data_IF_684144120768
#
_entry.id   IF_684144120768
#
_cell.length_a   1.000
_cell.length_b   1.000
_cell.length_c   1.000
_cell.angle_alpha   90.00
_cell.angle_beta   90.00
_cell.angle_gamma   90.00
#
_symmetry.space_group_name_H-M   'P 1'
#
loop_
_entity.id
_entity.type
_entity.pdbx_description
1 polymer ?
#
# COMPACT_ATOMS: atom_id res chain seq x y z
N UNK A 1 10.99 -2.13 2.75
CA UNK A 1 11.30 -3.84 2.55
C UNK A 1 10.19 -4.73 3.45
N UNK A 2 9.09 -4.23 3.47
CA UNK A 2 8.27 -4.82 3.82
C UNK A 2 7.20 -5.52 2.84
N UNK A 3 6.95 -4.93 1.41
CA UNK A 3 6.28 -5.23 0.32
C UNK A 3 6.87 -6.71 -0.20
N UNK A 4 7.68 -7.72 -0.07
CA UNK A 4 8.23 -8.33 -0.18
C UNK A 4 8.26 -9.43 0.41
N UNK A 5 8.19 -9.34 1.81
CA UNK A 5 7.52 -10.34 2.70
C UNK A 5 6.09 -10.93 3.08
N UNK A 6 5.46 -9.92 2.29
CA UNK A 6 3.40 -9.97 2.24
C UNK A 6 3.53 -11.03 0.77
N UNK A 7 3.89 -10.64 -0.42
CA UNK A 7 3.60 -11.47 -1.23
C UNK A 7 4.56 -12.88 -1.24
N UNK A 8 5.32 -12.82 -0.76
CA UNK A 8 7.03 -14.02 -0.72
C UNK A 8 5.81 -15.22 -0.71
N UNK A 9 4.57 -16.02 -0.18
CA UNK A 9 3.99 -17.20 -0.16
C UNK A 9 3.61 -17.08 -1.92
N UNK A 10 2.84 -15.94 -2.83
CA UNK A 10 2.71 -16.27 -4.01
C UNK A 10 3.91 -16.07 -4.30
N UNK A 11 5.20 -15.76 -4.92
CA UNK A 11 6.02 -15.84 -5.64
C UNK A 11 6.55 -17.03 -5.73
N UNK A 12 6.56 -17.77 -4.19
CA UNK A 12 7.09 -18.89 -4.34
C UNK A 12 6.38 -20.34 -5.17
N UNK A 13 4.92 -19.93 -4.97
CA UNK A 13 4.06 -20.79 -5.33
C UNK A 13 4.18 -20.47 -7.02
N UNK A 14 4.32 -19.52 -7.28
CA UNK A 14 4.33 -19.30 -9.00
C UNK A 14 5.52 -19.62 -9.53
N UNK A 15 7.40 -19.74 -8.65
CA UNK A 15 8.03 -19.81 -9.27
C UNK A 15 7.82 -22.01 -9.32
N UNK A 16 6.82 -22.23 -8.08
CA UNK A 16 6.89 -24.05 -8.18
C UNK A 16 5.87 -24.73 -8.68
N UNK A 17 4.70 -23.79 -9.00
CA UNK A 17 3.61 -24.49 -9.36
C UNK A 17 3.81 -25.12 -10.93
N UNK A 18 4.59 -24.39 -11.61
CA UNK A 18 4.89 -24.66 -13.14
C UNK A 18 6.21 -25.73 -12.91
N UNK A 19 7.31 -26.26 -12.08
CA UNK A 19 8.09 -27.08 -11.67
C UNK A 19 8.11 -27.96 -11.06
N UNK A 20 6.95 -28.66 -10.33
CA UNK A 20 7.46 -29.23 -9.37
C UNK A 20 5.34 -29.50 -8.93
N UNK A 21 5.93 -31.07 -8.40
CA UNK A 21 3.68 -31.55 -8.78
C UNK A 21 2.87 -30.51 -7.31
N UNK A 22 1.76 -30.09 -8.00
CA UNK A 22 0.77 -29.29 -6.87
C UNK A 22 0.76 -29.23 -5.66
N UNK A 23 0.43 -30.65 -5.75
CA UNK A 23 0.74 -30.68 -3.78
C UNK A 23 1.75 -30.37 -3.39
N UNK A 24 3.07 -30.80 -3.46
CA UNK A 24 4.43 -30.36 -2.84
C UNK A 24 4.02 -28.34 -3.14
N UNK A 25 4.20 -27.99 -4.63
CA UNK A 25 3.95 -26.43 -4.46
C UNK A 25 2.80 -25.92 -3.74
N UNK A 26 1.79 -26.51 -3.66
CA UNK A 26 0.89 -25.70 -2.21
C UNK A 26 1.08 -26.12 -1.05
N UNK A 27 1.81 -27.23 -0.66
CA UNK A 27 2.25 -27.39 0.77
C UNK A 27 3.26 -26.44 1.49
N UNK A 28 4.49 -26.32 0.31
CA UNK A 28 5.70 -25.63 0.56
C UNK A 28 4.87 -24.30 0.78
N UNK A 29 4.15 -23.95 -0.25
CA UNK A 29 4.03 -22.25 0.25
C UNK A 29 3.30 -22.51 1.47
N UNK A 30 2.22 -23.02 1.56
CA UNK A 30 1.79 -23.01 3.06
C UNK A 30 2.79 -22.86 3.66
N UNK A 31 3.24 -23.74 3.88
CA UNK A 31 4.58 -23.59 5.08
C UNK A 31 4.90 -22.40 5.13
N UNK A 32 5.46 -21.56 4.05
CA UNK A 32 5.86 -20.19 4.31
C UNK A 32 4.56 -19.34 4.41
N UNK A 33 3.57 -19.50 4.30
CA UNK A 33 2.62 -18.50 4.28
C UNK A 33 2.30 -18.72 6.01
N UNK A 34 2.29 -19.67 7.07
CA UNK A 34 2.57 -20.04 8.25
C UNK A 34 3.79 -19.25 8.59
N UNK A 35 4.83 -19.63 8.46
CA UNK A 35 6.01 -18.84 8.93
C UNK A 35 6.06 -17.45 8.73
N UNK A 36 5.44 -16.80 7.34
CA UNK A 36 5.22 -15.74 7.62
C UNK A 36 4.46 -14.64 8.96
N UNK A 37 3.51 -14.93 8.76
CA UNK A 37 2.56 -15.06 9.74
C UNK A 37 3.22 -14.75 11.22
N UNK A 38 3.83 -15.91 11.46
CA UNK A 38 4.77 -16.64 12.89
C UNK A 38 5.82 -15.58 13.09
N UNK A 39 6.23 -15.00 11.72
CA UNK A 39 7.58 -13.83 11.90
C UNK A 39 6.49 -12.61 12.30
N UNK A 40 5.49 -11.98 11.33
CA UNK A 40 4.82 -11.28 12.05
C UNK A 40 4.00 -10.82 13.42
N UNK A 41 3.55 -12.36 13.63
CA UNK A 41 3.35 -12.03 15.61
C UNK A 41 4.47 -12.16 16.35
N UNK A 42 5.41 -12.61 16.19
CA UNK A 42 6.95 -12.29 16.78
C UNK A 42 7.50 -10.78 16.78
N UNK A 43 7.35 -9.91 15.60
CA UNK A 43 7.40 -8.76 15.19
C UNK A 43 7.04 -7.46 15.81
N UNK A 44 5.91 -7.84 16.33
CA UNK A 44 4.34 -6.85 16.53
C UNK A 44 4.02 -6.31 15.00
N UNK A 45 4.07 -6.80 13.97
CA UNK A 45 4.41 -5.88 12.73
C UNK A 45 3.07 -5.41 12.14
N UNK A 46 2.13 -4.38 11.72
CA UNK A 46 1.50 -3.74 11.82
C UNK A 46 0.76 -4.25 10.43
N UNK A 47 0.11 -5.35 10.11
CA UNK A 47 -0.45 -5.83 9.07
C UNK A 47 -0.52 -7.09 9.13
N UNK A 48 -1.72 -8.02 9.07
CA UNK A 48 -1.49 -9.07 8.85
C UNK A 48 -2.55 -9.78 7.62
N UNK A 49 -3.26 -9.06 7.51
CA UNK A 49 -4.42 -9.01 6.22
C UNK A 49 -3.97 -10.43 4.89
N UNK A 50 -2.82 -9.65 4.47
CA UNK A 50 -1.91 -10.48 3.47
C UNK A 50 -1.37 -11.80 3.81
N UNK A 51 -1.02 -12.17 4.88
CA UNK A 51 -0.17 -13.27 5.48
C UNK A 51 -1.59 -13.78 5.69
N UNK A 52 -2.56 -13.75 6.78
CA UNK A 52 -3.41 -14.60 7.00
C UNK A 52 -4.61 -15.09 5.41
N UNK A 53 -4.71 -14.09 4.58
CA UNK A 53 -5.12 -14.27 3.02
C UNK A 53 -4.27 -15.20 2.39
N UNK A 54 -2.93 -15.56 2.54
CA UNK A 54 -2.30 -16.30 1.72
C UNK A 54 -2.10 -17.63 2.62
N UNK A 55 -2.40 -17.58 4.13
CA UNK A 55 -2.46 -19.30 4.38
C UNK A 55 -4.24 -19.69 4.17
N UNK A 56 -5.05 -18.97 4.04
CA UNK A 56 -6.52 -19.43 3.84
C UNK A 56 -6.57 -19.74 2.52
N UNK A 57 -5.84 -18.99 1.45
CA UNK A 57 -5.72 -19.14 -0.22
C UNK A 57 -4.72 -20.38 -0.44
N UNK A 58 -3.69 -20.60 0.39
CA UNK A 58 -2.80 -21.76 -0.08
C UNK A 58 -3.52 -23.02 0.84
N UNK A 59 -4.05 -22.62 1.58
CA UNK A 59 -4.79 -24.10 2.31
C UNK A 59 -5.79 -24.82 1.94
N UNK A 60 -6.43 -23.47 0.94
CA UNK A 60 -8.00 -24.39 -0.16
C UNK A 60 -6.91 -24.74 -1.55
N UNK A 61 -5.78 -24.18 -1.56
CA UNK A 61 -4.71 -24.88 -2.84
C UNK A 61 -4.02 -26.67 -2.56
N UNK A 62 -4.26 -26.02 -1.23
CA UNK A 62 -3.47 -27.50 -0.95
C UNK A 62 -4.25 -29.05 -0.93
N UNK A 63 -5.44 -28.18 -0.44
CA UNK A 63 -6.82 -29.00 -0.11
C UNK A 63 -7.58 -29.46 -1.64
N UNK A 64 -7.17 -28.64 -2.47
CA UNK A 64 -7.96 -29.02 -3.75
C UNK A 64 -6.65 -29.79 -4.61
N UNK A 65 -5.12 -29.96 -4.65
CA UNK A 65 -4.10 -30.64 -4.79
C UNK A 65 -4.24 -32.04 -4.38
N UNK A 66 -5.07 -32.62 -3.41
CA UNK A 66 -5.08 -33.88 -3.08
C UNK A 66 -6.43 -34.60 -3.48
N UNK A 67 -7.00 -33.57 -3.75
CA UNK A 67 -9.02 -34.12 -3.65
C UNK A 67 -9.27 -33.74 -5.51
N UNK A 68 -8.46 -33.15 -6.05
CA UNK A 68 -9.00 -32.98 -7.25
C UNK A 68 -8.21 -33.51 -8.40
N UNK A 69 -8.77 -33.89 -9.81
CA UNK A 69 -7.79 -34.34 -11.06
C UNK A 69 -7.24 -33.59 -11.43
N UNK A 70 -6.26 -34.37 -11.81
CA UNK A 70 -4.57 -33.55 -12.47
C UNK A 70 -4.94 -32.51 -13.50
N UNK A 71 -5.87 -33.02 -14.44
CA UNK A 71 -6.51 -31.74 -15.82
C UNK A 71 -7.23 -31.36 -15.61
N UNK A 72 -7.86 -30.71 -13.74
CA UNK A 72 -8.72 -29.61 -13.35
C UNK A 72 -7.13 -28.77 -12.58
N UNK A 73 -6.35 -29.50 -11.97
CA UNK A 73 -5.35 -28.88 -11.18
C UNK A 73 -4.51 -28.02 -12.40
N UNK A 74 -4.08 -28.47 -13.54
CA UNK A 74 -3.32 -27.68 -15.01
C UNK A 74 -3.77 -26.56 -15.14
N UNK A 75 -5.49 -26.45 -15.20
CA UNK A 75 -6.17 -25.57 -15.91
C UNK A 75 -6.54 -24.33 -14.44
N UNK A 76 -6.96 -24.59 -13.37
CA UNK A 76 -7.54 -23.86 -12.56
C UNK A 76 -6.64 -23.49 -11.60
N UNK A 77 -5.50 -23.61 -11.26
CA UNK A 77 -4.04 -23.70 -9.95
C UNK A 77 -3.71 -22.28 -9.87
N UNK A 78 -3.66 -21.86 -11.10
CA UNK A 78 -3.29 -19.94 -11.72
C UNK A 78 -4.13 -19.14 -11.25
N UNK A 79 -5.53 -19.42 -11.94
CA UNK A 79 -6.74 -18.61 -12.13
C UNK A 79 -7.08 -18.78 -10.18
N UNK A 80 -7.12 -19.49 -9.72
CA UNK A 80 -7.23 -19.76 -8.13
C UNK A 80 -6.08 -19.07 -7.34
N UNK A 81 -5.32 -19.27 -7.55
CA UNK A 81 -4.09 -18.58 -6.47
C UNK A 81 -4.69 -16.84 -7.19
N UNK A 82 -4.48 -16.51 -8.21
CA UNK A 82 -4.87 -14.88 -8.53
C UNK A 82 -6.15 -14.56 -7.96
N UNK A 83 -7.11 -15.08 -7.76
CA UNK A 83 -8.05 -15.24 -7.56
C UNK A 83 -8.47 -14.88 -5.85
N UNK A 84 -7.74 -15.74 -5.17
CA UNK A 84 -6.80 -15.48 -3.83
C UNK A 84 -6.73 -13.85 -3.46
N UNK A 85 -5.53 -13.82 -4.26
CA UNK A 85 -5.19 -11.90 -3.92
C UNK A 85 -6.30 -11.30 -4.34
N UNK A 86 -7.63 -11.16 -4.79
CA UNK A 86 -8.31 -10.39 -5.24
C UNK A 86 -9.38 -10.35 -4.03
N UNK A 87 -9.66 -11.68 -3.96
CA UNK A 87 -10.48 -11.94 -2.58
C UNK A 87 -9.83 -10.91 -0.79
N UNK A 88 -8.28 -11.28 -0.59
CA UNK A 88 -7.80 -10.62 0.34
C UNK A 88 -7.72 -9.22 0.21
N UNK A 89 -7.31 -8.66 -1.20
CA UNK A 89 -7.37 -7.23 -1.91
C UNK A 89 -8.82 -6.23 -1.28
N UNK A 90 -9.88 -7.26 -1.70
CA UNK A 90 -11.47 -6.71 -1.26
C UNK A 90 -11.58 -6.83 -0.03
N UNK A 91 -11.71 -7.83 0.60
CA UNK A 91 -11.31 -8.13 2.25
C UNK A 91 -10.57 -7.15 3.09
N UNK A 92 -9.40 -7.01 2.66
CA UNK A 92 -8.92 -5.42 3.54
C UNK A 92 -9.32 -4.43 3.16
N UNK A 93 -10.14 -3.87 1.91
CA UNK A 93 -10.71 -2.75 1.36
C UNK A 93 -12.05 -2.97 2.35
N UNK A 94 -12.79 -3.83 2.67
CA UNK A 94 -14.04 -3.82 3.43
C UNK A 94 -13.88 -3.32 5.04
N UNK A 95 -12.99 -3.91 5.26
CA UNK A 95 -12.63 -4.11 6.75
C UNK A 95 -12.02 -2.53 6.75
N UNK A 96 -11.67 -2.09 6.41
CA UNK A 96 -10.76 -0.88 6.59
C UNK A 96 -9.66 -0.47 6.40
N UNK A 97 -8.80 -1.65 6.15
CA UNK A 97 -7.25 -1.70 6.14
C UNK A 97 -6.82 -2.17 4.85
N UNK A 98 -6.99 -1.45 4.02
CA UNK A 98 -5.95 -1.96 2.58
C UNK A 98 -4.79 -2.81 3.01
N UNK A 99 -4.18 -3.41 2.28
CA UNK A 99 -2.83 -4.21 2.48
C UNK A 99 -1.81 -2.75 2.04
N UNK A 100 -2.22 -2.15 1.43
CA UNK A 100 -1.61 -0.97 1.00
C UNK A 100 -1.07 -0.07 2.15
N UNK A 101 -1.74 0.00 3.15
CA UNK A 101 -1.16 0.78 4.42
C UNK A 101 0.37 -0.52 4.98
N UNK A 102 0.54 -1.58 4.49
CA UNK A 102 1.68 -1.98 4.80
C UNK A 102 3.04 -1.44 3.89
N UNK A 103 2.61 -0.83 2.59
CA UNK A 103 3.23 -0.51 1.57
C UNK A 103 4.13 0.63 1.96
N UNK A 104 3.86 1.57 2.75
CA UNK A 104 3.95 3.03 3.21
C UNK A 104 4.48 3.07 4.55
N UNK A 105 5.88 3.37 4.76
CA UNK A 105 6.55 3.73 6.30
C UNK A 105 6.14 5.21 6.00
N UNK A 106 5.10 5.27 6.94
CA UNK A 106 4.67 6.32 7.69
C UNK A 106 5.26 7.16 8.49
N UNK A 107 5.86 8.20 8.53
CA UNK A 107 5.84 9.05 9.69
C UNK A 107 4.56 9.69 10.32
N UNK A 108 4.95 9.50 11.62
CA UNK A 108 3.28 9.35 12.52
C UNK A 108 2.65 10.99 12.26
N UNK A 109 2.99 11.65 11.73
CA UNK A 109 2.55 13.05 11.22
C UNK A 109 2.09 13.27 9.85
N UNK A 110 2.20 12.60 9.41
CA UNK A 110 1.78 12.61 7.79
C UNK A 110 0.27 11.98 7.74
N UNK A 111 -0.24 11.24 8.83
CA UNK A 111 -1.37 10.40 8.70
C UNK A 111 -2.69 11.26 8.13
N UNK A 112 -3.04 12.97 8.57
CA UNK A 112 -4.13 13.64 8.16
C UNK A 112 -3.91 14.38 6.89
N UNK A 113 -3.36 13.91 5.65
CA UNK A 113 -2.95 14.57 4.94
C UNK A 113 -3.80 13.79 3.88
N UNK A 114 -4.98 14.49 2.96
CA UNK A 114 -6.16 14.45 2.25
C UNK A 114 -5.36 13.82 0.83
N UNK A 115 -4.04 14.35 0.58
CA UNK A 115 -3.62 13.96 -0.65
C UNK A 115 -2.65 12.57 -0.03
N UNK A 116 -2.50 12.07 0.90
CA UNK A 116 -1.65 10.55 1.38
C UNK A 116 -3.09 9.62 1.22
N UNK A 117 -4.02 10.16 2.01
CA UNK A 117 -5.31 9.37 1.94
C UNK A 117 -6.00 8.96 0.13
N UNK A 118 -5.89 10.07 -0.23
CA UNK A 118 -5.90 9.87 -2.02
C UNK A 118 -4.95 8.87 -2.80
N UNK A 119 -3.46 8.89 -2.80
CA UNK A 119 -2.78 8.25 -2.45
C UNK A 119 -2.33 6.78 -2.77
N UNK A 120 -3.22 6.51 -1.34
CA UNK A 120 -2.99 5.02 -0.93
C UNK A 120 -4.46 4.54 -1.21
N UNK A 121 -5.45 5.61 -1.88
CA UNK A 121 -6.60 4.80 -2.01
C UNK A 121 -6.30 4.47 -3.83
N UNK A 122 -5.44 5.71 -4.33
CA UNK A 122 -5.15 4.95 -5.85
C UNK A 122 -4.22 3.65 -5.76
N UNK A 123 -3.35 3.67 -5.14
CA UNK A 123 -2.51 2.61 -4.70
C UNK A 123 -3.39 1.13 -4.51
N UNK A 124 -4.26 1.24 -3.88
CA UNK A 124 -5.09 0.15 -3.71
C UNK A 124 -6.21 -0.31 -4.63
N UNK A 125 -6.57 0.38 -5.77
CA UNK A 125 -6.50 0.78 -6.51
C UNK A 125 -6.39 -0.31 -7.47
N UNK A 126 -5.02 0.36 -8.44
CA UNK A 126 -4.22 -0.37 -9.46
C UNK A 126 -4.02 -1.46 -8.72
N UNK A 127 -3.35 -1.80 -7.19
CA UNK A 127 -3.43 -3.55 -7.35
C UNK A 127 -4.34 -4.49 -7.27
N UNK A 128 -5.64 -3.95 -6.89
CA UNK A 128 -6.82 -4.68 -7.24
C UNK A 128 -7.10 -4.82 -8.71
N UNK A 129 -6.71 -3.63 -10.09
CA UNK A 129 -7.47 -3.58 -10.99
C UNK A 129 -6.06 -4.77 -11.86
N UNK A 130 -4.73 -4.92 -11.06
CA UNK A 130 -3.99 -6.05 -11.36
C UNK A 130 -4.03 -7.14 -10.97
N UNK A 131 -4.35 -7.55 -10.03
CA UNK A 131 -4.99 -8.68 -9.79
C UNK A 131 -6.20 -9.18 -10.15
N UNK A 132 -7.04 -8.18 -10.19
CA UNK A 132 -8.24 -8.84 -11.10
C UNK A 132 -7.94 -8.68 -12.61
N UNK A 133 -7.04 -8.54 -13.61
CA UNK A 133 -6.72 -8.59 -14.46
C UNK A 133 -5.73 -9.51 -14.54
N UNK A 134 -4.87 -10.47 -13.59
CA UNK A 134 -4.17 -11.41 -13.69
C UNK A 134 -5.14 -12.67 -13.89
N UNK A 135 -6.29 -12.36 -12.65
CA UNK A 135 -7.20 -13.73 -12.77
C UNK A 135 -8.14 -13.64 -13.69
N UNK A 136 -8.44 -12.64 -14.22
CA UNK A 136 -9.31 -12.89 -15.65
C UNK A 136 -8.66 -13.00 -16.88
N UNK A 137 -7.33 -13.00 -16.83
CA UNK A 137 -6.80 -13.06 -18.07
C UNK A 137 -6.51 -15.02 -17.88
N UNK A 138 -5.97 -15.20 -16.50
CA UNK A 138 -5.56 -16.77 -16.75
C UNK A 138 -6.60 -17.79 -16.59
N UNK A 139 -7.90 -17.15 -16.66
CA UNK A 139 -9.22 -17.96 -16.64
C UNK A 139 -9.74 -17.71 -18.01
N UNK A 140 -9.14 -16.57 -19.00
CA UNK A 140 -9.39 -17.23 -20.70
C UNK A 140 -9.33 -18.01 -21.17
N UNK A 141 -8.01 -19.25 -21.02
CA UNK A 141 -7.60 -20.57 -21.58
C UNK A 141 -8.73 -21.58 -20.72
N UNK A 142 -8.94 -21.72 -19.50
CA UNK A 142 -9.74 -23.03 -18.87
C UNK A 142 -11.18 -22.98 -19.75
N UNK A 143 -11.57 -21.55 -19.63
CA UNK A 143 -13.24 -21.51 -20.03
C UNK A 143 -13.02 -21.41 -21.64
N UNK A 144 -12.02 -21.59 -22.42
CA UNK A 144 -12.18 -21.25 -23.80
C UNK A 144 -11.98 -23.14 -24.42
N UNK A 145 -11.58 -23.54 -23.33
CA UNK A 145 -10.32 -24.92 -24.18
C UNK A 145 -10.43 -25.69 -22.87
N UNK A 146 -10.66 -27.13 -22.97
CA UNK A 146 -10.73 -28.19 -22.49
C UNK A 146 -9.43 -29.15 -22.45
N UNK A 147 -8.59 -28.49 -22.93
CA UNK A 147 -7.14 -29.20 -23.30
C UNK A 147 -6.07 -28.15 -22.63
N UNK A 148 -6.90 -26.69 -22.35
CA UNK A 148 -5.79 -26.29 -21.62
C UNK A 148 -4.76 -26.65 -20.72
N UNK A 149 -3.58 -26.29 -20.47
CA UNK A 149 -2.52 -26.19 -19.31
C UNK A 149 -1.72 -25.07 -19.06
N UNK A 150 -1.12 -25.17 -17.72
CA UNK A 150 -0.22 -24.42 -17.24
C UNK A 150 0.62 -24.28 -18.08
N UNK A 151 1.26 -26.40 -18.62
CA UNK A 151 2.55 -26.48 -19.20
C UNK A 151 2.83 -25.96 -20.65
N UNK A 152 1.04 -25.63 -21.70
CA UNK A 152 0.95 -25.23 -22.89
C UNK A 152 1.98 -24.15 -23.19
N UNK A 153 3.31 -24.56 -24.44
CA UNK A 153 3.94 -23.87 -24.66
C UNK A 153 3.63 -23.66 -25.96
N UNK A 154 2.82 -24.55 -26.64
CA UNK A 154 2.36 -24.76 -28.33
C UNK A 154 1.54 -23.75 -28.64
N UNK A 155 0.26 -23.51 -27.33
CA UNK A 155 -0.49 -22.50 -27.36
C UNK A 155 -0.25 -20.72 -27.12
N UNK A 156 -0.18 -20.12 -28.10
CA UNK A 156 -0.08 -18.78 -27.60
C UNK A 156 -0.91 -18.60 -26.83
N UNK A 157 -2.25 -18.64 -26.88
CA UNK A 157 -3.04 -18.40 -25.39
C UNK A 157 -2.88 -18.86 -24.36
N UNK A 158 -2.25 -19.77 -24.05
CA UNK A 158 -2.08 -20.71 -23.00
C UNK A 158 -1.01 -19.72 -22.38
N UNK A 159 0.64 -20.00 -22.37
CA UNK A 159 1.37 -18.78 -22.15
C UNK A 159 1.15 -17.39 -22.10
N UNK A 160 0.58 -17.01 -22.76
CA UNK A 160 0.50 -15.61 -22.50
C UNK A 160 -0.54 -15.18 -21.52
N UNK A 161 -2.21 -15.95 -21.46
CA UNK A 161 -2.58 -15.65 -20.27
C UNK A 161 -2.13 -16.20 -18.93
N UNK A 162 -1.64 -17.26 -19.03
CA UNK A 162 -1.34 -18.05 -17.94
C UNK A 162 0.22 -17.23 -17.69
N UNK A 163 0.69 -17.01 -17.82
CA UNK A 163 2.65 -16.22 -17.32
C UNK A 163 2.63 -14.67 -18.02
N UNK A 164 2.85 -14.76 -19.55
CA UNK A 164 3.14 -12.65 -19.98
C UNK A 164 2.11 -12.01 -19.44
N UNK A 165 0.97 -12.11 -19.25
CA UNK A 165 -0.16 -10.82 -19.10
C UNK A 165 0.16 -10.97 -17.76
N UNK A 166 -0.07 -12.33 -16.46
CA UNK A 166 0.10 -11.67 -14.80
C UNK A 166 1.00 -11.34 -14.63
N UNK A 167 2.34 -11.69 -14.80
CA UNK A 167 3.90 -11.35 -14.62
C UNK A 167 3.58 -9.60 -15.04
N UNK A 168 3.48 -9.25 -16.18
CA UNK A 168 3.40 -7.98 -16.56
C UNK A 168 2.91 -6.86 -15.82
N UNK A 169 1.08 -7.37 -15.49
CA UNK A 169 0.24 -6.79 -14.64
C UNK A 169 0.84 -6.33 -13.27
N UNK A 170 1.86 -7.77 -12.44
CA UNK A 170 2.31 -7.66 -11.53
C UNK A 170 3.18 -6.46 -11.66
N UNK A 171 4.25 -6.62 -12.37
CA UNK A 171 5.64 -6.09 -12.32
C UNK A 171 5.26 -4.51 -12.72
N UNK A 172 3.78 -3.92 -13.34
CA UNK A 172 3.65 -2.61 -13.73
C UNK A 172 2.84 -1.90 -12.27
N UNK A 173 1.87 -2.75 -11.45
CA UNK A 173 1.85 -2.60 -10.16
C UNK A 173 2.92 -2.52 -9.33
N UNK A 174 4.03 -2.74 -9.12
CA UNK A 174 5.19 -2.43 -8.29
C UNK A 174 5.50 -1.38 -9.16
N UNK A 175 5.55 -1.29 -10.30
CA UNK A 175 6.24 -0.19 -10.44
C UNK A 175 5.54 1.44 -10.10
N UNK A 176 4.22 1.21 -10.54
CA UNK A 176 3.11 2.05 -10.43
C UNK A 176 3.38 2.52 -8.60
N UNK A 177 3.76 1.62 -8.01
CA UNK A 177 3.42 1.46 -6.19
C UNK A 177 5.03 2.59 -5.93
N UNK A 178 6.06 1.71 -6.73
CA UNK A 178 7.50 2.85 -6.75
C UNK A 178 7.30 4.64 -7.20
N UNK A 179 6.60 4.60 -8.30
CA UNK A 179 6.29 6.06 -8.19
C UNK A 179 5.40 6.84 -7.53
N UNK A 180 4.59 6.13 -6.72
CA UNK A 180 3.24 7.22 -6.04
C UNK A 180 4.24 6.97 -4.89
N UNK A 181 4.89 6.17 -4.76
CA UNK A 181 5.33 6.47 -3.24
C UNK A 181 6.79 7.64 -2.81
N UNK A 182 7.32 7.63 -4.07
CA UNK A 182 8.22 8.83 -4.49
C UNK A 182 7.43 10.17 -4.14
N UNK A 183 6.16 10.17 -4.77
CA UNK A 183 5.40 11.70 -5.05
C UNK A 183 4.62 11.98 -3.72
N UNK A 184 4.33 10.98 -3.13
CA UNK A 184 4.05 10.65 -1.10
C UNK A 184 5.38 11.23 -0.84
N UNK A 185 6.23 10.43 -0.86
CA UNK A 185 7.46 11.59 0.17
C UNK A 185 7.41 13.22 0.08
N UNK A 186 7.77 12.89 -1.43
CA UNK A 186 7.46 14.41 -2.06
C UNK A 186 6.35 15.72 -1.07
N UNK A 187 4.55 15.25 -1.49
CA UNK A 187 3.55 15.78 -0.95
C UNK A 187 3.97 15.80 0.42
N UNK A 188 4.71 14.61 0.93
CA UNK A 188 4.32 14.86 2.80
C UNK A 188 5.63 15.79 2.80
N UNK A 189 6.49 16.00 2.24
CA UNK A 189 7.56 17.23 2.44
C UNK A 189 6.88 18.71 2.24
N UNK A 190 5.67 18.80 1.40
CA UNK A 190 5.44 20.18 0.95
C UNK A 190 3.92 20.30 2.01
N UNK A 191 3.51 19.76 2.59
CA UNK A 191 2.93 20.26 3.29
C UNK A 191 2.55 21.20 4.33
N UNK A 192 1.66 22.02 4.34
CA UNK A 192 1.67 23.22 4.68
C UNK A 192 1.11 22.65 6.17
N UNK A 193 2.19 23.23 7.39
CA UNK A 193 1.71 22.66 8.89
C UNK A 193 0.94 23.75 9.55
N UNK A 194 -0.16 23.66 10.32
CA UNK A 194 -0.52 24.84 10.92
C UNK A 194 -0.72 24.78 12.23
N UNK A 195 -0.76 26.03 12.76
CA UNK A 195 -0.36 26.16 13.92
C UNK A 195 -1.23 27.27 14.11
N UNK A 196 -1.20 28.00 15.68
CA UNK A 196 -1.56 28.67 16.25
C UNK A 196 -0.92 29.93 17.45
N UNK A 197 -0.39 30.84 16.86
CA UNK A 197 0.34 31.68 17.72
C UNK A 197 -0.50 32.98 18.59
N UNK A 198 -0.28 33.50 20.04
CA UNK A 198 -1.04 34.66 20.71
C UNK A 198 0.02 35.34 19.97
N UNK A 199 -1.16 36.83 19.69
CA UNK A 199 -0.41 38.26 19.68
C UNK A 199 -1.63 38.92 20.30
N UNK A 200 -0.96 40.34 20.62
CA UNK A 200 -1.87 41.42 20.59
C UNK A 200 -2.66 41.82 19.55
N UNK A 201 -4.06 42.22 20.18
CA UNK A 201 -4.84 43.03 19.45
C UNK A 201 -4.27 44.05 18.06
N UNK A 202 -2.87 44.83 18.70
CA UNK A 202 -2.94 45.80 18.21
C UNK A 202 -1.53 45.72 17.46
N UNK A 203 -0.96 44.20 17.23
CA UNK A 203 0.05 43.90 16.05
C UNK A 203 -0.16 44.31 14.99
N UNK A 204 1.05 44.59 14.26
CA UNK A 204 0.98 45.40 13.04
C UNK A 204 1.37 43.83 12.10
N UNK A 205 0.87 43.89 10.88
CA UNK A 205 1.10 42.82 9.81
C UNK A 205 2.49 42.38 10.04
N UNK A 206 3.68 43.07 10.18
CA UNK A 206 4.84 42.81 10.24
C UNK A 206 5.84 42.33 11.35
N UNK A 207 4.78 42.30 12.26
CA UNK A 207 5.11 41.55 13.67
C UNK A 207 4.10 40.59 14.07
N UNK A 208 3.13 40.53 13.18
CA UNK A 208 2.56 38.91 13.03
C UNK A 208 3.10 38.06 12.28
N UNK A 209 3.66 38.74 10.95
CA UNK A 209 4.76 37.72 10.29
C UNK A 209 6.00 37.47 11.15
N UNK A 210 6.35 38.40 11.95
CA UNK A 210 7.78 37.92 13.08
C UNK A 210 7.53 37.03 13.38
N UNK A 211 6.39 36.96 14.83
CA UNK A 211 5.83 36.14 15.67
C UNK A 211 5.20 35.01 14.86
N UNK A 212 4.81 34.30 13.61
CA UNK A 212 4.19 33.51 13.34
C UNK A 212 5.93 32.46 12.84
N UNK A 213 6.47 33.60 12.13
CA UNK A 213 7.70 32.51 11.65
C UNK A 213 8.55 32.22 13.22
N UNK A 214 8.65 33.01 14.11
CA UNK A 214 9.23 32.26 15.30
C UNK A 214 8.79 31.24 16.19
N UNK A 215 7.54 31.44 16.08
CA UNK A 215 6.63 30.18 16.58
C UNK A 215 6.89 28.77 15.54
N UNK A 216 7.14 28.89 14.37
CA UNK A 216 7.10 28.10 13.72
C UNK A 216 8.57 27.32 13.57
N UNK A 217 9.27 28.42 13.88
CA UNK A 217 10.90 28.10 13.41
C UNK A 217 11.07 27.49 14.70
N UNK A 218 10.38 27.87 16.00
CA UNK A 218 10.49 26.74 17.15
C UNK A 218 9.63 25.32 17.48
N UNK A 219 8.74 25.35 16.25
CA UNK A 219 8.12 24.11 16.62
C UNK A 219 8.71 23.21 15.52
N UNK A 220 9.65 23.76 13.97
CA UNK A 220 10.15 22.82 13.55
C UNK A 220 11.35 21.79 13.88
N UNK A 221 12.30 23.08 14.85
CA UNK A 221 13.52 22.63 15.92
C UNK A 221 14.08 22.49 14.82
N UNK A 222 15.66 22.14 15.23
CA UNK A 222 16.73 22.15 14.77
C UNK A 222 17.08 21.67 13.60
N UNK A 223 18.04 22.33 12.80
CA UNK A 223 17.92 21.71 11.12
C UNK A 223 17.31 21.52 10.20
N UNK A 224 16.27 22.22 10.66
CA UNK A 224 15.07 22.62 9.48
C UNK A 224 14.76 23.92 9.28
N UNK A 225 14.73 24.45 8.02
CA UNK A 225 14.12 26.02 7.64
C UNK A 225 12.31 25.92 7.03
N UNK A 226 12.23 27.31 8.00
CA UNK A 226 10.70 27.10 7.80
C UNK A 226 10.28 28.45 6.45
N UNK A 227 9.38 28.12 5.56
CA UNK A 227 9.07 28.98 4.59
C UNK A 227 7.61 28.77 4.18
N UNK A 228 7.15 29.83 3.50
CA UNK A 228 6.01 30.38 2.95
C UNK A 228 4.95 30.17 4.29
N UNK A 229 5.71 31.37 5.19
CA UNK A 229 4.88 31.42 6.15
C UNK A 229 3.55 32.18 5.95
N UNK A 230 2.33 32.02 6.49
CA UNK A 230 1.14 32.60 5.84
C UNK A 230 0.58 32.98 7.68
N UNK A 231 -0.03 34.28 7.49
CA UNK A 231 -0.80 34.35 8.92
C UNK A 231 -2.54 34.41 8.40
N UNK A 232 -3.60 33.85 8.64
CA UNK A 232 -4.90 33.91 8.19
C UNK A 232 -5.54 34.59 8.84
N UNK A 233 -6.81 35.62 9.05
CA UNK A 233 -7.66 36.63 9.33
C UNK A 233 -7.06 36.66 10.54
N UNK A 234 -8.11 37.79 11.45
CA UNK A 234 -8.65 37.42 12.46
C UNK A 234 -8.75 37.11 13.62
N UNK A 235 -7.76 36.71 15.26
CA UNK A 235 -7.62 35.76 15.83
C UNK A 235 -8.79 35.43 16.82
N UNK A 236 -9.05 34.39 17.13
CA UNK A 236 -10.20 34.69 18.08
C UNK A 236 -9.93 35.14 19.38
N UNK A 237 -10.46 36.12 20.40
CA UNK A 237 -9.72 36.45 21.87
C UNK A 237 -9.59 35.86 22.92
N UNK A 238 -8.70 35.82 23.30
CA UNK A 238 -8.51 34.65 24.79
C UNK A 238 -9.84 35.13 25.72
N UNK A 239 -10.33 34.04 25.75
CA UNK A 239 -11.09 33.92 27.17
C UNK A 239 -10.94 34.87 28.60
N UNK A 240 -11.37 35.91 28.92
CA UNK A 240 -11.08 36.78 30.13
C UNK A 240 -10.03 37.93 29.44
N UNK A 241 -9.62 37.95 28.22
CA UNK A 241 -8.45 39.16 27.88
C UNK A 241 -8.67 39.48 26.40
N UNK A 242 -9.42 40.44 26.23
CA UNK A 242 -9.93 40.99 24.97
C UNK A 242 -8.16 41.72 24.44
N UNK A 243 -7.23 41.92 24.65
CA UNK A 243 -6.11 42.16 24.35
C UNK A 243 -5.45 41.56 23.74
N UNK A 244 -5.77 40.16 23.48
CA UNK A 244 -4.40 38.86 22.84
C UNK A 244 -5.93 38.02 22.35
N UNK A 245 -5.47 37.86 20.87
CA UNK A 245 -6.04 37.07 20.27
C UNK A 245 -4.97 36.29 19.90
N UNK A 246 -5.82 34.91 19.32
CA UNK A 246 -5.07 33.61 18.88
C UNK A 246 -4.93 33.41 17.52
N UNK A 247 -4.17 33.38 16.60
CA UNK A 247 -3.97 33.79 15.10
C UNK A 247 -3.34 32.62 14.28
N UNK A 248 -4.52 31.74 13.30
CA UNK A 248 -4.11 31.02 12.94
C UNK A 248 -2.93 31.12 11.78
N UNK A 249 -1.63 30.63 11.84
CA UNK A 249 -0.95 30.68 11.22
C UNK A 249 -0.13 28.90 9.93
N UNK A 250 -0.30 28.86 8.76
CA UNK A 250 0.36 28.14 8.36
C UNK A 250 1.81 27.72 7.79
N UNK A 251 2.98 27.17 7.78
CA UNK A 251 4.08 27.10 6.93
C UNK A 251 4.85 25.82 6.46
N UNK A 252 5.67 25.66 5.81
CA UNK A 252 6.13 24.95 5.67
C UNK A 252 7.54 24.65 5.86
N UNK A 253 8.50 23.22 5.39
CA UNK A 253 8.96 23.19 6.42
C UNK A 253 10.08 21.85 5.06
N UNK A 254 11.54 22.43 5.30
CA UNK A 254 12.44 21.94 4.34
C UNK A 254 13.78 21.91 4.94
N UNK A 255 14.48 20.75 4.68
CA UNK A 255 15.59 20.19 5.49
C UNK A 255 16.94 22.07 5.18
N UNK A 256 17.46 22.15 5.88
CA UNK A 256 18.11 23.16 5.71
C UNK A 256 19.47 22.53 5.03
N UNK A 257 19.75 23.34 4.09
CA UNK A 257 20.85 22.91 2.80
C UNK A 257 22.27 23.00 3.85
N UNK A 258 22.84 22.57 3.77
CA UNK A 258 24.70 22.88 4.20
C UNK A 258 24.84 23.10 3.15
#
# INVERSE_FOLDING_TARGET
MAILLGFAPWIVYWVLVGNVPFAASALVTLAVAVVAVVIARVTAASGRTLEIGAVGTFLVLALLSLTANESFLQRWTLPLSYAGLVVVALTGMLTGKPFVHQLIDRPANAAESEAVARMVMVLTWSWLAAFAGMTVSSAIPPMLRRDASLFDTMGPLSFLCYWIVPVTLFVLAALVSRTLSVRMAEAVANVAHKTTFVAYNEATIDELYYLASEHAKREAGPGRDVYDVKVGAAGTPLVGDDSRQSWPATYRVRERRS
#
